data_IF_077245771829
#
_entry.id   IF_077245771829
#
_cell.length_a   1.000
_cell.length_b   1.000
_cell.length_c   1.000
_cell.angle_alpha   90.00
_cell.angle_beta   90.00
_cell.angle_gamma   90.00
#
_symmetry.space_group_name_H-M   'P 1'
#
loop_
_entity.id
_entity.type
_entity.pdbx_description
1 polymer ?
#
# COMPACT_ATOMS: atom_id res chain seq x y z
N UNK A 1 0.05 -14.33 39.48
CA UNK A 1 -0.42 -14.89 38.41
C UNK A 1 -1.81 -14.31 38.25
N UNK A 2 -1.80 -13.73 37.07
CA UNK A 2 -3.25 -13.33 36.52
C UNK A 2 -3.75 -14.29 35.65
N UNK A 3 -5.09 -14.39 35.71
CA UNK A 3 -5.91 -15.54 35.01
C UNK A 3 -5.92 -15.12 33.69
N UNK A 4 -5.85 -16.59 33.09
CA UNK A 4 -6.07 -16.53 31.61
C UNK A 4 -7.35 -16.58 31.15
N UNK A 5 -8.25 -15.75 30.72
CA UNK A 5 -10.04 -15.76 30.44
C UNK A 5 -10.05 -16.35 28.99
N UNK A 6 -10.67 -17.24 28.74
CA UNK A 6 -10.26 -17.84 27.32
C UNK A 6 -11.73 -17.56 26.40
N UNK A 7 -12.36 -15.97 26.59
CA UNK A 7 -13.21 -15.95 25.86
C UNK A 7 -13.32 -14.42 25.59
N UNK A 8 -11.94 -13.54 26.10
CA UNK A 8 -12.11 -12.09 24.99
C UNK A 8 -12.01 -12.56 23.76
N UNK A 9 -13.26 -12.31 23.18
CA UNK A 9 -12.83 -11.23 21.53
C UNK A 9 -13.23 -10.22 21.86
N UNK A 10 -11.72 -9.92 21.37
CA UNK A 10 -10.85 -9.08 21.39
C UNK A 10 -11.86 -8.15 19.94
N UNK A 11 -12.97 -7.17 20.26
CA UNK A 11 -13.13 -6.58 19.55
C UNK A 11 -12.53 -5.45 19.10
N UNK A 12 -11.53 -5.73 17.70
CA UNK A 12 -10.44 -4.93 17.43
C UNK A 12 -10.82 -3.37 16.75
N UNK A 13 -10.44 -2.70 17.49
CA UNK A 13 -10.98 -1.08 16.34
C UNK A 13 -9.79 -1.18 15.41
N UNK A 14 -10.82 -0.18 13.77
CA UNK A 14 -9.28 0.09 12.75
C UNK A 14 -8.51 1.13 13.52
N UNK A 15 -8.69 1.52 14.21
CA UNK A 15 -7.35 2.30 15.58
C UNK A 15 -6.21 1.11 16.14
N UNK A 16 -6.66 0.35 16.55
CA UNK A 16 -6.12 -0.79 17.60
C UNK A 16 -5.02 -1.40 16.63
N UNK A 17 -5.41 -1.58 15.15
CA UNK A 17 -4.71 -2.33 14.11
C UNK A 17 -3.96 -0.88 13.58
N UNK A 18 -4.31 -0.04 13.49
CA UNK A 18 -3.60 1.19 12.80
C UNK A 18 -2.08 1.39 13.76
N UNK A 19 -2.43 1.54 15.04
CA UNK A 19 -1.80 1.76 15.94
C UNK A 19 0.00 0.66 15.82
N UNK A 20 -0.44 -0.59 15.50
CA UNK A 20 0.72 -0.83 15.03
C UNK A 20 1.73 -0.61 13.63
N UNK A 21 1.20 0.30 12.79
CA UNK A 21 1.78 0.83 12.03
C UNK A 21 2.74 1.91 12.33
N UNK A 22 3.89 2.42 11.45
CA UNK A 22 4.80 3.51 11.62
C UNK A 22 4.03 4.95 11.31
N UNK A 23 3.12 4.53 10.72
CA UNK A 23 1.38 5.48 10.02
C UNK A 23 -0.12 5.51 10.84
N UNK A 24 0.39 5.46 12.22
CA UNK A 24 -1.37 5.30 12.84
C UNK A 24 -2.34 6.45 12.13
N UNK A 25 -2.19 7.54 11.81
CA UNK A 25 -3.42 8.47 11.34
C UNK A 25 -3.44 8.18 9.50
N UNK A 26 -2.48 8.04 8.96
CA UNK A 26 -2.37 7.97 7.64
C UNK A 26 -3.12 6.79 7.68
N UNK A 27 -2.43 5.16 8.25
CA UNK A 27 -3.57 4.15 7.92
C UNK A 27 -4.79 4.19 7.93
N UNK A 28 -5.23 4.65 9.39
CA UNK A 28 -7.21 5.03 9.88
C UNK A 28 -7.77 5.32 8.50
N UNK A 29 -7.00 7.17 8.45
CA UNK A 29 -7.74 7.84 7.17
C UNK A 29 -7.72 7.11 5.41
N UNK A 30 -6.33 6.25 5.60
CA UNK A 30 -6.66 5.60 4.09
C UNK A 30 -7.55 4.21 4.14
N UNK A 31 -7.26 3.87 5.47
CA UNK A 31 -8.17 2.23 5.40
C UNK A 31 -9.76 2.35 5.69
N UNK A 32 -9.98 3.19 5.94
CA UNK A 32 -11.27 3.64 7.07
C UNK A 32 -12.59 3.34 5.40
N UNK A 33 -12.30 4.26 4.27
CA UNK A 33 -13.36 4.13 3.34
C UNK A 33 -13.45 2.79 2.70
N UNK A 34 -12.36 1.65 3.33
CA UNK A 34 -12.52 0.32 2.28
C UNK A 34 -12.93 -0.88 3.40
N UNK A 35 -12.84 -0.61 4.54
CA UNK A 35 -13.04 -1.40 5.65
C UNK A 35 -14.39 -1.79 5.90
N UNK A 36 -14.75 -2.45 5.91
CA UNK A 36 -16.66 -3.04 6.01
C UNK A 36 -16.52 -3.25 7.67
N UNK A 37 -17.28 -3.89 7.70
CA UNK A 37 -18.19 -3.79 9.43
C UNK A 37 -17.76 -5.11 10.19
N UNK A 38 -16.79 -5.85 9.31
CA UNK A 38 -15.88 -6.98 9.73
C UNK A 38 -14.37 -6.42 9.58
N UNK A 39 -13.95 -6.66 11.41
CA UNK A 39 -12.65 -5.77 11.86
C UNK A 39 -11.47 -7.46 11.57
N UNK A 40 -11.86 -8.35 10.56
CA UNK A 40 -10.60 -9.41 11.04
C UNK A 40 -9.53 -8.72 10.42
N UNK A 41 -8.55 -9.54 11.02
CA UNK A 41 -6.94 -8.68 10.21
C UNK A 41 -7.06 -9.07 8.87
N UNK A 42 -7.57 -10.46 8.16
CA UNK A 42 -7.62 -10.51 7.01
C UNK A 42 -8.71 -10.22 6.20
N UNK A 43 -9.22 -9.51 6.67
CA UNK A 43 -10.25 -8.10 6.02
C UNK A 43 -9.75 -6.65 6.01
N UNK A 44 -8.67 -6.65 7.38
CA UNK A 44 -8.34 -5.43 7.61
C UNK A 44 -6.96 -5.33 6.15
N UNK A 45 -6.07 -6.32 6.23
CA UNK A 45 -5.28 -5.98 5.17
C UNK A 45 -6.00 -6.39 3.75
N UNK A 46 -7.16 -7.03 3.10
CA UNK A 46 -7.76 -6.59 2.30
C UNK A 46 -7.81 -5.47 1.83
N UNK A 47 -8.81 -5.01 2.38
CA UNK A 47 -8.93 -3.38 2.31
C UNK A 47 -8.11 -2.54 2.21
N UNK A 48 -7.08 -2.44 3.19
CA UNK A 48 -5.64 -1.34 3.24
C UNK A 48 -4.88 -2.33 1.56
N UNK A 49 -4.87 -3.30 1.11
CA UNK A 49 -4.14 -3.66 -0.07
C UNK A 49 -4.92 -2.76 -0.98
N UNK A 50 -6.83 -2.76 -1.29
CA UNK A 50 -7.73 -2.32 -1.94
C UNK A 50 -7.26 -0.71 -2.11
N UNK A 51 -6.64 0.15 -0.82
CA UNK A 51 -6.61 1.20 -0.68
C UNK A 51 -5.20 1.68 -1.36
N UNK A 52 -4.28 0.55 -1.63
CA UNK A 52 -2.81 0.84 -1.93
C UNK A 52 -2.97 0.51 -3.47
N UNK A 53 -4.32 -0.17 -3.99
CA UNK A 53 -4.55 -0.86 -5.40
C UNK A 53 -4.81 1.42 -5.95
N UNK A 54 -6.10 1.68 -5.31
CA UNK A 54 -6.44 2.94 -5.82
C UNK A 54 -5.58 4.00 -5.82
N UNK A 55 -4.38 4.09 -4.69
CA UNK A 55 -3.62 5.10 -4.80
C UNK A 55 -2.65 4.95 -5.80
N UNK A 56 -1.96 3.86 -6.06
CA UNK A 56 -1.31 3.20 -7.70
C UNK A 56 -1.71 3.80 -9.03
N UNK A 57 -3.14 3.27 -9.08
CA UNK A 57 -3.92 3.73 -10.50
C UNK A 57 -4.41 5.24 -10.57
N UNK A 58 -4.68 6.04 -9.03
CA UNK A 58 -4.33 6.92 -9.20
C UNK A 58 -3.19 7.82 -9.71
N UNK A 59 -1.97 7.33 -8.70
CA UNK A 59 -0.65 7.95 -9.27
C UNK A 59 -0.61 7.60 -10.84
N UNK A 60 -0.76 6.65 -11.77
CA UNK A 60 -0.64 6.07 -13.05
C UNK A 60 -1.50 7.55 -13.63
N UNK A 61 -2.88 7.40 -13.65
CA UNK A 61 -3.22 8.53 -13.94
C UNK A 61 -2.63 9.71 -14.01
N UNK A 62 -2.40 10.47 -12.98
CA UNK A 62 -1.45 11.59 -12.63
C UNK A 62 -0.21 11.59 -13.67
N UNK A 63 0.44 10.68 -13.22
CA UNK A 63 2.12 10.52 -14.50
C UNK A 63 1.21 10.73 -15.81
N UNK A 64 0.60 9.94 -16.25
CA UNK A 64 0.19 9.78 -17.84
C UNK A 64 -0.30 11.45 -17.86
N UNK A 65 -1.00 12.24 -17.10
CA UNK A 65 -1.74 13.86 -17.56
C UNK A 65 -0.59 14.15 -17.53
N UNK A 66 1.01 14.36 -16.76
CA UNK A 66 2.28 14.80 -16.36
C UNK A 66 3.14 14.82 -18.20
N UNK A 67 3.03 13.75 -18.58
CA UNK A 67 4.06 13.17 -19.56
C UNK A 67 3.28 13.94 -20.97
N UNK A 68 2.37 14.31 -20.70
CA UNK A 68 1.31 14.73 -21.93
C UNK A 68 1.86 16.18 -21.87
N UNK A 69 2.04 16.99 -20.70
CA UNK A 69 2.17 18.26 -20.77
C UNK A 69 3.89 19.12 -20.51
N UNK A 70 4.82 17.39 -20.25
CA UNK A 70 6.34 17.91 -20.07
C UNK A 70 6.74 17.12 -21.00
N UNK A 71 6.78 17.81 -22.67
CA UNK A 71 7.79 16.46 -23.19
C UNK A 71 8.95 15.88 -22.91
N UNK A 72 9.50 17.35 -22.02
CA UNK A 72 10.93 17.11 -21.69
C UNK A 72 11.26 16.16 -20.43
N UNK A 73 10.38 15.56 -19.69
CA UNK A 73 10.10 14.77 -18.90
C UNK A 73 9.31 13.63 -19.37
N UNK A 74 9.14 13.37 -20.55
CA UNK A 74 8.15 11.92 -20.87
C UNK A 74 8.94 10.69 -20.88
N UNK A 75 10.35 11.00 -21.02
CA UNK A 75 10.73 9.27 -20.48
C UNK A 75 10.91 8.99 -19.44
N UNK A 76 11.52 10.04 -18.48
CA UNK A 76 11.35 9.44 -16.70
C UNK A 76 9.65 9.23 -16.43
N UNK A 77 8.89 10.14 -17.22
CA UNK A 77 7.81 10.00 -16.76
C UNK A 77 6.69 8.44 -16.79
N UNK A 78 7.18 7.72 -18.43
CA UNK A 78 7.05 6.73 -18.66
C UNK A 78 7.61 5.39 -18.36
N UNK A 79 8.32 5.94 -17.32
CA UNK A 79 9.56 4.82 -16.93
C UNK A 79 8.61 4.53 -15.03
N UNK A 80 8.63 5.71 -14.96
CA UNK A 80 7.65 5.88 -13.66
C UNK A 80 6.39 5.13 -13.77
N UNK A 81 5.54 5.47 -15.08
CA UNK A 81 4.30 5.00 -15.16
C UNK A 81 4.49 3.02 -15.14
N UNK A 82 5.60 2.56 -15.38
CA UNK A 82 5.71 1.28 -15.70
C UNK A 82 5.67 0.77 -14.59
N UNK A 83 6.86 1.27 -13.85
CA UNK A 83 7.23 1.07 -12.54
C UNK A 83 5.69 0.87 -11.49
N UNK A 84 4.58 1.89 -11.31
CA UNK A 84 3.80 1.80 -10.85
C UNK A 84 2.52 1.21 -11.36
N UNK A 85 2.71 0.49 -12.93
CA UNK A 85 1.96 -0.52 -13.36
C UNK A 85 2.49 -1.63 -12.84
N UNK A 86 3.70 -2.12 -13.01
CA UNK A 86 4.00 -3.23 -11.98
C UNK A 86 3.57 -3.55 -10.44
N UNK A 87 3.99 -2.24 -9.91
CA UNK A 87 3.33 -2.38 -8.94
C UNK A 87 1.91 -2.78 -7.93
N UNK A 88 1.04 -2.18 -9.47
CA UNK A 88 -0.61 -2.66 -9.38
C UNK A 88 -0.84 -3.89 -10.21
N UNK A 89 0.33 -4.80 -10.55
CA UNK A 89 0.08 -5.91 -10.77
C UNK A 89 0.58 -7.05 -9.55
N UNK A 90 1.69 -6.56 -8.71
CA UNK A 90 2.05 -7.21 -7.13
C UNK A 90 0.59 -7.09 -6.81
N UNK A 91 0.31 -5.90 -6.12
CA UNK A 91 -0.84 -5.70 -5.69
C UNK A 91 -2.28 -6.63 -5.96
N UNK A 92 -2.56 -6.86 -7.26
CA UNK A 92 -3.99 -7.84 -7.33
C UNK A 92 -2.81 -9.23 -7.53
N UNK A 93 -2.10 -9.69 -7.21
CA UNK A 93 -1.25 -10.98 -6.92
C UNK A 93 -1.22 -11.19 -5.41
N UNK A 94 -1.03 -9.76 -4.71
CA UNK A 94 -1.40 -9.87 -3.36
C UNK A 94 -2.82 -10.10 -3.12
N UNK A 95 -3.54 -9.77 -3.32
CA UNK A 95 -5.05 -10.00 -3.40
C UNK A 95 -5.23 -11.16 -3.91
N UNK A 96 -5.00 -11.73 -4.68
CA UNK A 96 -5.18 -13.04 -4.92
C UNK A 96 -5.43 -14.55 -3.82
N UNK A 97 -3.86 -13.70 -3.40
CA UNK A 97 -3.54 -14.59 -2.14
C UNK A 97 -3.72 -14.84 -0.74
N UNK A 98 -5.20 -13.43 -0.74
CA UNK A 98 -5.54 -13.67 0.56
C UNK A 98 -6.67 -14.51 0.99
N UNK A 99 -7.25 -14.77 -0.02
CA UNK A 99 -8.38 -15.98 0.10
C UNK A 99 -7.50 -17.63 0.84
N UNK A 100 -6.77 -17.56 -0.09
CA UNK A 100 -6.26 -18.73 0.46
C UNK A 100 -4.93 -18.33 2.06
N UNK A 101 -5.10 -17.43 2.47
CA UNK A 101 -4.24 -17.05 3.46
C UNK A 101 -2.59 -17.04 3.60
N UNK A 102 -2.11 -16.73 2.13
CA UNK A 102 -0.22 -17.22 1.68
C UNK A 102 -0.10 -15.69 2.18
N UNK A 103 0.39 -15.48 3.45
CA UNK A 103 0.63 -14.55 3.51
C UNK A 103 2.00 -14.65 3.03
N UNK A 104 3.05 -15.45 2.90
CA UNK A 104 4.25 -15.39 2.14
C UNK A 104 3.76 -14.81 0.61
N UNK A 105 2.75 -14.89 0.00
CA UNK A 105 2.70 -14.69 -1.15
C UNK A 105 2.84 -13.14 -1.01
N UNK A 106 1.90 -12.86 0.32
CA UNK A 106 1.08 -11.23 0.17
C UNK A 106 2.03 -10.33 0.29
N UNK A 107 3.12 -10.64 1.29
CA UNK A 107 4.48 -10.32 1.97
C UNK A 107 5.36 -9.79 0.67
N UNK A 108 5.73 -10.94 -0.35
CA UNK A 108 6.77 -10.73 -1.44
C UNK A 108 6.24 -9.95 -2.13
N UNK A 109 5.46 -10.00 -2.14
CA UNK A 109 4.20 -9.09 -3.41
C UNK A 109 3.89 -7.82 -3.15
N UNK A 110 3.62 -7.30 -1.80
CA UNK A 110 3.64 -6.15 -1.13
C UNK A 110 5.25 -5.44 -1.40
N UNK A 111 6.27 -6.14 -0.94
CA UNK A 111 8.00 -6.06 -0.43
C UNK A 111 8.23 -5.45 -1.88
N UNK A 112 7.62 -6.31 -2.88
CA UNK A 112 8.07 -5.73 -4.44
C UNK A 112 6.87 -4.77 -4.52
N UNK A 113 6.19 -4.31 -4.64
CA UNK A 113 5.07 -2.92 -4.43
C UNK A 113 6.02 -1.68 -3.53
N UNK A 114 6.68 -1.83 -2.78
CA UNK A 114 7.90 -0.93 -2.07
C UNK A 114 9.19 -0.54 -3.41
N UNK A 115 9.41 -2.04 -3.79
CA UNK A 115 10.30 -1.63 -4.51
C UNK A 115 10.00 -0.71 -5.81
N UNK A 116 9.43 -1.28 -6.79
CA UNK A 116 8.67 -0.48 -7.55
C UNK A 116 8.59 0.88 -7.71
N UNK A 117 7.85 1.63 -6.48
CA UNK A 117 7.63 2.73 -6.33
C UNK A 117 8.94 3.24 -5.67
N UNK A 118 10.04 2.86 -5.25
CA UNK A 118 11.11 3.76 -4.84
C UNK A 118 11.97 3.86 -5.99
N UNK A 119 11.73 2.69 -7.02
CA UNK A 119 12.39 2.96 -8.62
C UNK A 119 11.96 3.82 -9.54
N UNK A 120 10.77 3.76 -9.21
CA UNK A 120 10.12 5.43 -10.11
C UNK A 120 11.17 6.68 -9.21
N UNK A 121 10.51 6.70 -7.49
CA UNK A 121 11.26 7.88 -6.99
C UNK A 121 12.76 8.18 -7.12
N UNK A 122 13.65 7.43 -6.99
CA UNK A 122 15.06 7.49 -7.33
C UNK A 122 15.48 7.99 -9.08
N UNK A 123 14.33 7.83 -9.81
CA UNK A 123 14.54 7.70 -11.28
C UNK A 123 15.03 9.29 -11.16
N UNK A 124 13.93 10.02 -11.01
CA UNK A 124 13.56 11.48 -10.55
C UNK A 124 14.91 12.35 -9.83
N UNK A 125 15.60 11.70 -8.70
CA UNK A 125 16.12 12.36 -7.73
C UNK A 125 17.74 12.63 -8.47
N UNK A 126 18.01 10.99 -9.84
CA UNK A 126 19.10 11.22 -10.20
C UNK A 126 18.97 11.94 -11.31
N UNK A 127 17.57 12.41 -11.60
CA UNK A 127 17.35 13.23 -12.84
C UNK A 127 17.72 15.45 -12.31
N UNK A 128 17.77 15.23 -11.01
CA UNK A 128 17.89 16.32 -10.07
C UNK A 128 16.55 17.13 -10.30
N UNK A 129 15.38 16.31 -10.78
CA UNK A 129 13.49 17.02 -11.17
C UNK A 129 13.47 16.72 -10.05
N UNK A 130 12.80 17.27 -9.11
CA UNK A 130 10.94 17.52 -8.79
C UNK A 130 10.01 16.64 -8.91
N UNK A 131 9.75 15.57 -8.60
CA UNK A 131 8.12 15.01 -9.22
C UNK A 131 7.30 15.91 -9.22
N UNK A 132 6.69 15.33 -10.13
CA UNK A 132 5.57 16.18 -10.26
C UNK A 132 4.10 16.27 -9.58
N UNK A 133 4.00 15.64 -8.56
CA UNK A 133 2.97 14.56 -7.56
C UNK A 133 3.55 15.29 -5.76
N UNK A 134 3.71 16.63 -5.73
CA UNK A 134 4.21 16.55 -4.42
C UNK A 134 3.27 16.26 -3.29
N UNK A 135 2.03 16.13 -3.63
CA UNK A 135 0.68 15.33 -2.52
C UNK A 135 0.73 14.00 -2.47
N UNK A 136 1.20 13.26 -3.38
CA UNK A 136 1.45 11.83 -3.90
C UNK A 136 2.33 11.12 -3.65
N UNK A 137 3.67 12.29 -3.48
CA UNK A 137 4.84 11.79 -2.95
C UNK A 137 4.59 10.66 -1.66
N UNK A 138 5.46 9.37 -1.52
CA UNK A 138 5.61 8.00 -0.43
C UNK A 138 3.91 7.77 -0.18
N UNK A 139 2.59 8.59 -0.86
CA UNK A 139 1.76 7.85 -0.50
C UNK A 139 1.27 6.11 -0.70
N UNK A 140 1.48 5.51 -1.95
CA UNK A 140 1.57 4.30 -2.34
C UNK A 140 3.18 3.45 -1.34
N UNK A 141 3.84 4.26 -0.99
CA UNK A 141 4.85 3.09 -0.59
C UNK A 141 4.76 3.42 1.34
N UNK A 142 4.24 4.66 2.34
CA UNK A 142 2.94 4.31 3.20
C UNK A 142 2.22 3.62 3.30
N UNK A 143 1.12 3.41 2.10
CA UNK A 143 0.47 2.59 2.83
C UNK A 143 0.77 0.94 2.14
N UNK A 144 1.52 0.53 1.32
CA UNK A 144 2.25 -0.61 1.05
C UNK A 144 3.35 -1.15 2.43
N UNK A 145 3.88 -0.19 3.12
CA UNK A 145 4.48 -0.19 4.46
C UNK A 145 3.05 -0.45 5.39
N UNK A 146 1.85 0.27 5.16
CA UNK A 146 0.74 -0.26 6.15
C UNK A 146 0.22 -1.69 6.12
N UNK A 147 0.06 -1.97 4.46
CA UNK A 147 -0.34 -3.54 4.67
C UNK A 147 0.57 -4.54 5.06
N UNK A 148 2.23 -4.36 4.76
CA UNK A 148 3.49 -4.97 5.49
C UNK A 148 3.07 -5.31 7.21
N UNK A 149 3.02 -4.35 7.68
CA UNK A 149 2.51 -3.95 8.94
C UNK A 149 1.18 -4.50 9.56
N UNK A 150 0.17 -4.59 8.88
CA UNK A 150 -0.77 -5.34 8.89
C UNK A 150 -1.04 -6.24 8.76
N UNK A 151 -0.47 -6.94 7.97
CA UNK A 151 0.03 -8.15 7.35
C UNK A 151 0.97 -9.51 8.95
N UNK A 152 2.02 -8.99 9.24
CA UNK A 152 2.86 -9.36 10.30
C UNK A 152 1.96 -9.78 11.69
N UNK A 153 0.59 -8.72 11.73
CA UNK A 153 -0.06 -9.14 12.86
C UNK A 153 -0.91 -10.54 12.95
N UNK A 154 -0.86 -10.98 11.84
CA UNK A 154 -1.74 -12.09 11.09
C UNK A 154 -1.44 -13.59 11.43
N UNK A 155 -1.55 -14.21 12.80
CA UNK A 155 -0.73 -15.39 13.04
C UNK A 155 -0.77 -16.56 11.89
N UNK A 156 0.47 -17.09 11.65
CA UNK A 156 0.27 -18.31 11.19
C UNK A 156 -0.35 -19.30 11.25
#
# INVERSE_FOLDING_TARGET
MPDHDPKASHHRSVKDICSHTDYPEVCVSTITPFVGNDLDLMNVLEAAIKACSFQANFTISVVAKHMKASPEMAAALEDCKEQYTSALENLHRAMEAIPSRDLGTVTVMLSAVLADVSACESGFEEQKTALPMPHSEGMVSITASICLSIASLIPY
#
